data_IF_974613081858
#
_entry.id   IF_974613081858
#
_cell.length_a   1.000
_cell.length_b   1.000
_cell.length_c   1.000
_cell.angle_alpha   90.00
_cell.angle_beta   90.00
_cell.angle_gamma   90.00
#
_symmetry.space_group_name_H-M   'P 1'
#
loop_
_entity.id
_entity.type
_entity.pdbx_description
1 polymer ?
#
# COMPACT_ATOMS: atom_id res chain seq x y z
N UNK A 1 15.17 16.46 -3.07
CA UNK A 1 14.72 14.95 -2.78
C UNK A 1 13.30 15.28 -2.34
N UNK A 2 12.11 15.11 -3.28
CA UNK A 2 11.23 15.45 -2.72
C UNK A 2 10.37 14.44 -1.74
N UNK A 3 9.52 15.07 -0.74
CA UNK A 3 9.29 14.74 0.65
C UNK A 3 7.81 13.13 0.10
N UNK A 4 8.11 12.46 0.09
CA UNK A 4 7.69 11.40 -0.03
C UNK A 4 6.29 11.27 1.15
N UNK A 5 5.10 10.56 0.49
CA UNK A 5 4.15 10.76 1.07
C UNK A 5 4.20 9.73 2.13
N UNK A 6 4.30 9.65 3.75
CA UNK A 6 4.10 8.70 4.46
C UNK A 6 2.14 8.53 5.10
N UNK A 7 2.25 7.12 4.92
CA UNK A 7 0.60 7.15 5.70
C UNK A 7 0.73 5.20 6.60
N UNK A 8 0.13 5.53 7.94
CA UNK A 8 -0.11 3.73 8.17
C UNK A 8 -1.85 3.70 7.38
N UNK A 9 -1.64 2.85 7.02
CA UNK A 9 -2.57 1.85 6.68
C UNK A 9 -2.79 0.34 7.08
N UNK A 10 -4.13 0.06 6.95
CA UNK A 10 -4.52 -1.35 7.28
C UNK A 10 -4.97 -2.03 5.98
N UNK A 11 -4.26 -3.24 6.20
CA UNK A 11 -4.43 -3.83 4.72
C UNK A 11 -4.70 -5.76 4.70
N UNK A 12 -5.12 -5.70 3.77
CA UNK A 12 -5.43 -7.02 4.12
C UNK A 12 -5.06 -7.98 2.52
N UNK A 13 -3.99 -8.91 2.84
CA UNK A 13 -4.29 -9.65 1.90
C UNK A 13 -5.18 -11.18 1.05
N UNK A 14 -5.81 -11.27 -0.09
CA UNK A 14 -6.37 -12.34 -0.23
C UNK A 14 -5.89 -13.42 -0.08
N UNK A 15 -6.77 -14.61 -0.07
CA UNK A 15 -6.33 -16.07 0.46
C UNK A 15 -5.68 -16.19 -0.64
N UNK A 16 -4.48 -17.23 -0.68
CA UNK A 16 -3.92 -17.72 -1.71
C UNK A 16 -4.60 -18.55 -2.48
N UNK A 17 -4.86 -18.76 -3.55
CA UNK A 17 -5.25 -18.98 -4.13
C UNK A 17 -4.85 -19.99 -5.48
N UNK A 18 -3.18 -19.93 -5.56
CA UNK A 18 -2.46 -20.25 -6.30
C UNK A 18 -1.20 -20.50 -6.18
N UNK A 19 -1.46 -22.26 -5.46
CA UNK A 19 -0.56 -23.40 -4.80
C UNK A 19 1.13 -23.20 -5.43
N UNK A 20 1.41 -22.45 -7.10
CA UNK A 20 2.42 -22.91 -7.70
C UNK A 20 3.35 -21.59 -7.12
N UNK A 21 2.69 -20.39 -7.01
CA UNK A 21 3.41 -19.45 -6.78
C UNK A 21 4.66 -19.40 -5.81
N UNK A 22 5.67 -19.00 -6.36
CA UNK A 22 7.01 -18.51 -5.15
C UNK A 22 7.05 -17.54 -3.91
N UNK A 23 5.94 -17.04 -4.20
CA UNK A 23 6.30 -15.82 -3.11
C UNK A 23 5.19 -15.75 -2.22
N UNK A 24 5.70 -16.58 -0.93
CA UNK A 24 4.55 -17.31 0.16
C UNK A 24 4.45 -15.46 0.88
N UNK A 25 5.02 -14.77 0.83
CA UNK A 25 4.54 -13.60 1.63
C UNK A 25 4.93 -12.08 1.05
N UNK A 26 4.50 -11.08 1.50
CA UNK A 26 5.14 -9.81 0.96
C UNK A 26 5.90 -9.25 2.24
N UNK A 27 7.12 -9.48 1.58
CA UNK A 27 8.11 -9.22 2.96
C UNK A 27 8.30 -7.22 2.71
N UNK A 28 8.43 -6.97 4.73
CA UNK A 28 8.59 -5.80 5.01
C UNK A 28 10.06 -5.59 4.02
N UNK A 29 9.37 -3.90 3.44
CA UNK A 29 10.76 -3.04 2.88
C UNK A 29 10.15 -3.39 1.27
N UNK A 30 9.32 -3.92 0.70
CA UNK A 30 8.88 -4.61 -0.72
C UNK A 30 8.54 -2.88 -1.28
N UNK A 31 9.34 -2.78 -2.39
CA UNK A 31 9.36 -1.64 -3.07
C UNK A 31 8.90 -1.99 -4.54
N UNK A 32 8.08 -2.61 -4.58
CA UNK A 32 7.50 -3.63 -6.18
C UNK A 32 6.04 -3.54 -5.85
N UNK A 33 5.39 -2.89 -5.35
CA UNK A 33 4.01 -2.88 -5.00
C UNK A 33 3.48 -1.61 -5.57
N UNK A 34 2.19 -1.98 -6.08
CA UNK A 34 1.46 -0.77 -6.97
C UNK A 34 0.47 -0.69 -5.75
N UNK A 35 0.18 0.57 -5.67
CA UNK A 35 -1.33 0.84 -4.92
C UNK A 35 -2.80 1.55 -5.61
N UNK A 36 -3.65 0.96 -5.58
CA UNK A 36 -4.50 1.23 -6.84
C UNK A 36 -5.62 2.10 -6.22
N UNK A 37 -5.68 3.61 -6.17
CA UNK A 37 -6.86 4.43 -5.76
C UNK A 37 -7.59 5.13 -6.85
N UNK A 38 -8.75 5.25 -6.01
CA UNK A 38 -9.97 5.75 -7.14
C UNK A 38 -9.74 7.08 -7.89
N UNK A 39 -9.80 7.17 -8.81
CA UNK A 39 -9.58 8.57 -9.49
C UNK A 39 -11.28 8.36 -10.87
N UNK A 40 -12.03 9.41 -10.53
CA UNK A 40 -12.83 9.61 -11.80
C UNK A 40 -12.89 9.99 -13.00
N UNK A 41 -11.67 10.66 -13.04
CA UNK A 41 -10.85 11.26 -14.16
C UNK A 41 -9.67 10.57 -15.20
N UNK A 42 -9.60 9.78 -14.54
CA UNK A 42 -8.91 8.51 -15.14
C UNK A 42 -9.51 7.45 -15.96
N UNK A 43 -9.09 6.84 -16.96
CA UNK A 43 -9.48 6.27 -18.31
C UNK A 43 -10.37 4.90 -17.76
N UNK A 44 -9.37 4.44 -16.46
CA UNK A 44 -10.01 3.02 -15.80
C UNK A 44 -10.56 3.15 -14.22
N UNK A 45 -10.89 4.76 -14.50
CA UNK A 45 -11.39 5.00 -12.76
C UNK A 45 -10.36 4.89 -11.47
N UNK A 46 -9.11 4.94 -11.87
CA UNK A 46 -8.13 4.62 -10.76
C UNK A 46 -6.45 5.82 -11.21
N UNK A 47 -5.85 5.30 -10.08
CA UNK A 47 -4.17 5.87 -10.40
C UNK A 47 -4.03 5.21 -9.63
N UNK A 48 -2.66 5.13 -10.41
CA UNK A 48 -1.55 3.80 -9.54
C UNK A 48 -0.23 4.56 -9.13
N UNK A 49 -0.54 4.26 -7.51
CA UNK A 49 0.59 5.10 -7.24
C UNK A 49 1.61 3.57 -6.42
N UNK A 50 2.90 3.97 -6.54
CA UNK A 50 4.04 3.15 -6.40
C UNK A 50 4.53 3.56 -4.83
N UNK A 51 4.28 2.45 -4.04
CA UNK A 51 5.41 2.90 -2.98
C UNK A 51 6.09 2.13 -2.09
N UNK A 52 7.06 1.58 -1.45
CA UNK A 52 7.15 1.20 -0.04
C UNK A 52 6.53 0.52 1.07
N UNK A 53 6.23 -1.06 1.17
CA UNK A 53 5.47 -1.11 2.28
C UNK A 53 6.44 -1.79 2.97
N UNK A 54 5.98 -1.23 4.67
CA UNK A 54 6.70 -1.97 5.92
C UNK A 54 5.96 -2.32 7.02
N UNK A 55 6.19 -3.48 7.71
CA UNK A 55 4.94 -4.08 8.29
C UNK A 55 6.14 -3.44 10.01
N UNK A 56 5.30 -3.03 10.92
CA UNK A 56 6.11 -2.05 12.31
C UNK A 56 6.61 -3.10 12.66
N UNK A 57 6.32 -4.36 12.66
CA UNK A 57 7.31 -5.89 13.52
C UNK A 57 8.10 -6.79 12.51
N UNK A 58 8.24 -5.63 11.27
CA UNK A 58 9.12 -6.03 10.56
C UNK A 58 8.71 -7.97 10.37
N UNK A 59 7.54 -8.30 10.03
CA UNK A 59 7.24 -10.02 10.07
C UNK A 59 6.46 -9.44 8.68
N UNK A 60 6.60 -10.39 7.50
CA UNK A 60 6.37 -10.28 6.39
C UNK A 60 4.58 -10.22 6.15
N UNK A 61 3.93 -9.75 5.79
CA UNK A 61 2.54 -9.78 5.35
C UNK A 61 1.84 -11.36 4.63
N UNK A 62 1.44 -12.33 5.44
CA UNK A 62 1.34 -13.50 4.66
C UNK A 62 -0.18 -13.42 4.01
N UNK A 63 -0.41 -14.16 2.88
CA UNK A 63 -1.90 -14.38 2.23
C UNK A 63 -2.70 -14.80 3.37
N UNK A 64 -3.89 -14.31 3.06
CA UNK A 64 -4.94 -14.23 3.93
C UNK A 64 -5.02 -13.74 5.34
N UNK A 65 -4.06 -12.87 5.65
CA UNK A 65 -3.64 -11.93 6.91
C UNK A 65 -5.08 -10.88 6.49
N UNK A 66 -5.45 -10.45 7.37
CA UNK A 66 -6.44 -9.54 7.21
C UNK A 66 -6.53 -8.37 8.60
N UNK A 67 -6.77 -7.01 8.05
CA UNK A 67 -6.35 -5.91 9.04
C UNK A 67 -5.43 -5.25 9.73
N UNK A 68 -4.21 -6.06 8.55
CA UNK A 68 -2.24 -5.43 9.55
C UNK A 68 -1.96 -4.26 9.12
N UNK A 69 -1.49 -3.88 10.30
CA UNK A 69 -1.17 -2.07 10.24
C UNK A 69 0.17 -2.20 9.38
N UNK A 70 0.45 -1.37 8.45
CA UNK A 70 1.93 -1.65 7.63
C UNK A 70 1.83 0.23 7.13
N UNK A 71 3.31 0.71 7.20
CA UNK A 71 3.68 2.22 7.08
C UNK A 71 4.04 1.68 5.17
N UNK A 72 3.12 2.79 4.48
CA UNK A 72 3.11 3.01 3.20
C UNK A 72 4.24 4.06 2.83
N UNK A 73 5.25 4.35 2.29
CA UNK A 73 5.90 5.27 1.90
C UNK A 73 5.65 5.02 0.24
N UNK A 74 4.95 6.85 -0.18
CA UNK A 74 4.70 6.81 -1.44
C UNK A 74 5.87 7.68 -2.20
N UNK A 75 6.37 7.48 -3.36
CA UNK A 75 7.47 8.21 -3.74
C UNK A 75 7.14 9.17 -4.87
N UNK A 76 5.60 9.33 -5.02
CA UNK A 76 4.84 10.19 -6.32
C UNK A 76 4.16 11.23 -5.45
N UNK A 77 4.81 12.24 -6.10
CA UNK A 77 4.16 13.77 -5.69
C UNK A 77 2.51 13.25 -5.96
N UNK A 78 2.29 13.08 -6.79
CA UNK A 78 0.72 12.92 -7.41
C UNK A 78 -0.10 11.93 -5.67
N UNK A 79 0.41 11.27 -4.81
CA UNK A 79 0.06 10.61 -3.74
C UNK A 79 -0.98 11.82 -2.68
N UNK A 80 -0.15 13.00 -2.92
CA UNK A 80 -0.97 13.71 -2.05
C UNK A 80 -2.34 13.97 -2.37
N UNK A 81 -3.01 13.97 -3.36
CA UNK A 81 -4.49 14.17 -3.62
C UNK A 81 -4.84 12.91 -3.55
N UNK A 82 -4.69 11.63 -3.17
CA UNK A 82 -5.44 10.48 -3.35
C UNK A 82 -5.29 9.81 -1.78
N UNK A 83 -4.19 9.92 -1.09
CA UNK A 83 -4.00 9.72 0.46
C UNK A 83 -3.80 10.44 1.13
N UNK A 84 -5.13 10.05 1.67
CA UNK A 84 -6.00 10.63 2.83
C UNK A 84 -6.44 9.84 3.80
N UNK A 85 -6.13 10.57 5.30
CA UNK A 85 -7.74 9.13 6.02
C UNK A 85 -9.04 8.51 5.39
N UNK A 86 -8.92 7.54 5.29
CA UNK A 86 -10.19 6.51 4.88
C UNK A 86 -9.95 6.57 3.39
N UNK A 87 -9.27 6.98 2.58
CA UNK A 87 -9.01 6.50 1.09
C UNK A 87 -8.85 5.33 1.28
N UNK A 88 -9.80 4.17 0.74
CA UNK A 88 -9.89 3.13 0.05
C UNK A 88 -8.65 2.38 -0.74
N UNK A 89 -7.55 1.57 -0.80
CA UNK A 89 -6.96 0.85 -2.40
C UNK A 89 -6.93 -0.50 -2.35
N UNK A 90 -6.30 -0.86 -3.38
CA UNK A 90 -6.44 -2.30 -4.05
C UNK A 90 -4.88 -2.54 -4.50
N UNK A 91 -4.28 -3.23 -3.13
CA UNK A 91 -2.70 -4.09 -3.81
C UNK A 91 -2.41 -4.77 -4.78
N UNK A 92 -2.17 -4.31 -6.03
CA UNK A 92 -1.87 -4.63 -7.14
C UNK A 92 -0.19 -5.18 -7.61
N UNK A 93 -0.61 -6.76 -7.97
CA UNK A 93 1.17 -7.44 -8.75
C UNK A 93 1.16 -7.97 -9.35
N UNK A 94 0.62 -7.81 -10.67
CA UNK A 94 0.15 -8.81 -11.69
C UNK A 94 -1.33 -9.07 -11.99
N UNK A 95 -1.93 -8.72 -10.45
CA UNK A 95 -4.03 -8.83 -10.44
C UNK A 95 -3.68 -8.26 -8.75
N UNK A 96 -5.09 -7.83 -8.84
CA UNK A 96 -5.52 -7.41 -7.36
C UNK A 96 -4.94 -8.85 -6.51
N UNK A 97 -4.42 -8.60 -5.10
CA UNK A 97 -3.63 -9.22 -4.42
C UNK A 97 -4.38 -9.05 -3.27
N UNK A 98 -4.93 -7.81 -2.89
CA UNK A 98 -5.43 -7.04 -1.60
C UNK A 98 -5.59 -6.01 -1.75
N UNK A 99 -6.39 -5.66 -0.34
CA UNK A 99 -6.65 -4.31 -0.45
C UNK A 99 -6.75 -3.73 0.90
N UNK A 100 -6.92 -2.02 1.26
CA UNK A 100 -6.54 -1.11 2.53
C UNK A 100 -7.18 -0.42 2.61
N UNK A 101 -7.07 0.38 3.39
CA UNK A 101 -7.91 1.54 3.70
C UNK A 101 -6.44 2.63 4.86
N UNK A 102 -6.10 3.90 3.99
CA UNK A 102 -5.13 4.45 4.82
C UNK A 102 -6.07 5.15 6.39
N UNK A 103 -5.24 4.42 7.02
CA UNK A 103 -5.61 4.78 8.63
C UNK A 103 -4.85 6.31 9.43
N UNK A 104 -3.47 6.62 8.54
CA UNK A 104 -3.48 7.89 8.81
C UNK A 104 -2.46 8.73 8.02
N UNK A 105 -2.31 9.97 7.56
CA UNK A 105 -1.18 10.43 7.57
C UNK A 105 0.14 10.35 8.29
N UNK A 106 1.46 9.76 8.21
CA UNK A 106 2.75 10.18 8.85
C UNK A 106 3.08 11.82 8.10
N UNK A 107 2.91 12.72 8.61
CA UNK A 107 3.68 13.86 8.63
C UNK A 107 5.07 13.68 9.40
N UNK A 108 5.78 13.63 8.46
CA UNK A 108 7.38 13.74 9.08
C UNK A 108 7.15 15.65 9.70
N UNK A 109 6.72 15.38 10.66
CA UNK A 109 6.98 16.47 11.78
C UNK A 109 8.65 16.64 11.63
N UNK A 110 9.72 17.33 11.06
CA UNK A 110 11.27 17.56 10.88
C UNK A 110 10.99 17.85 12.87
N UNK A 111 11.36 16.55 13.57
CA UNK A 111 11.82 16.83 15.42
C UNK A 111 13.15 18.15 14.86
N UNK A 112 12.99 18.90 15.93
CA UNK A 112 14.16 20.17 15.08
C UNK A 112 15.46 19.84 15.23
#
# INVERSE_FOLDING_TARGET
MTLGIRARAWMSLNEDSDPDRAWGALASGSRSLIFKFADPDAPDGSISLGAMMTTPDAVPLAWGDTDREVALNFWDDAARLYVHEGAEFSVWYSRTIGRGSIGRLIIDLDDP
#
